data_IF_930267830744
#
_entry.id   IF_930267830744
#
_cell.length_a   1.000
_cell.length_b   1.000
_cell.length_c   1.000
_cell.angle_alpha   90.00
_cell.angle_beta   90.00
_cell.angle_gamma   90.00
#
_symmetry.space_group_name_H-M   'P 1'
#
loop_
_entity.id
_entity.type
_entity.pdbx_description
1 polymer ?
#
# COMPACT_ATOMS: atom_id res chain seq x y z
N UNK A 1 0.06 5.86 -18.89
CA UNK A 1 -0.43 4.56 -18.00
C UNK A 1 0.29 4.84 -16.33
N UNK A 2 -0.52 4.69 -15.71
CA UNK A 2 -0.32 4.52 -14.11
C UNK A 2 0.36 2.72 -13.56
N UNK A 3 1.37 3.20 -13.37
CA UNK A 3 2.03 1.82 -12.72
C UNK A 3 2.49 2.02 -11.37
N UNK A 4 1.09 2.78 -10.83
CA UNK A 4 0.72 3.18 -9.26
C UNK A 4 -0.38 1.91 -8.33
N UNK A 5 0.33 1.08 -6.99
CA UNK A 5 -0.61 0.45 -6.52
C UNK A 5 -1.33 1.40 -5.36
N UNK A 6 -2.61 1.36 -5.38
CA UNK A 6 -3.42 2.36 -4.07
C UNK A 6 -3.42 1.30 -3.37
N UNK A 7 -3.25 1.99 -1.92
CA UNK A 7 -3.08 1.34 -0.89
C UNK A 7 -4.08 1.67 0.34
N UNK A 8 -5.04 1.69 0.12
CA UNK A 8 -5.81 1.67 1.61
C UNK A 8 -5.71 1.98 2.85
N UNK A 9 -5.06 0.54 3.37
CA UNK A 9 -5.12 -0.09 4.40
C UNK A 9 -3.11 0.52 5.15
N UNK A 10 -3.85 1.05 6.06
CA UNK A 10 -2.19 1.74 6.64
C UNK A 10 -1.10 0.60 7.17
N UNK A 11 -1.62 -0.56 7.83
CA UNK A 11 -1.01 -1.39 8.27
C UNK A 11 -0.38 -2.13 7.28
N UNK A 12 -1.10 -2.36 5.95
CA UNK A 12 -0.13 -2.85 4.86
C UNK A 12 0.54 -1.96 3.94
N UNK A 13 0.34 -0.55 3.87
CA UNK A 13 1.50 0.36 3.92
C UNK A 13 2.73 0.41 4.83
N UNK A 14 1.94 0.57 5.67
CA UNK A 14 3.80 0.01 6.40
C UNK A 14 4.53 -1.55 6.56
N UNK A 15 3.79 -2.37 6.38
CA UNK A 15 4.50 -3.74 5.90
C UNK A 15 5.08 -3.67 4.70
N UNK A 16 4.59 -3.43 3.91
CA UNK A 16 5.25 -2.79 2.46
C UNK A 16 6.72 -1.82 2.81
N UNK A 17 6.28 -1.05 3.22
CA UNK A 17 8.10 -0.13 3.41
C UNK A 17 8.53 -0.52 4.32
N UNK A 18 8.50 -1.31 5.51
CA UNK A 18 9.20 -2.01 6.13
C UNK A 18 9.94 -3.39 5.04
N UNK A 19 9.26 -3.67 4.39
CA UNK A 19 9.66 -4.97 3.31
C UNK A 19 10.73 -4.23 2.19
N UNK A 20 10.76 -2.93 1.88
CA UNK A 20 11.71 -2.44 1.16
C UNK A 20 11.15 -1.52 -0.41
N UNK A 21 9.98 -1.90 -0.13
CA UNK A 21 8.97 -1.06 -1.03
C UNK A 21 8.89 0.20 -0.33
N UNK A 22 9.45 1.35 -1.37
CA UNK A 22 9.59 3.10 -1.17
C UNK A 22 7.61 3.03 -1.15
N UNK A 23 7.64 4.19 -0.54
CA UNK A 23 6.21 5.05 -0.70
C UNK A 23 6.41 6.30 -1.58
N UNK A 24 5.32 5.70 -2.79
CA UNK A 24 5.66 6.93 -3.71
C UNK A 24 5.41 8.44 -3.33
N UNK A 25 3.71 8.10 -3.04
CA UNK A 25 3.45 9.88 -2.07
C UNK A 25 2.10 9.23 -1.37
N UNK A 26 1.55 9.99 -1.15
CA UNK A 26 0.32 9.48 -0.07
C UNK A 26 -0.72 11.16 -0.23
N UNK A 27 -1.80 10.94 0.18
CA UNK A 27 -3.20 11.43 -0.26
C UNK A 27 -3.78 10.94 0.55
N UNK A 28 -4.80 12.05 1.12
CA UNK A 28 -5.74 12.05 2.47
C UNK A 28 -7.38 11.86 1.38
N UNK A 29 -8.19 10.76 1.66
CA UNK A 29 -9.14 10.60 1.31
C UNK A 29 -9.98 11.78 1.10
N UNK A 30 -10.90 11.77 0.81
CA UNK A 30 -12.48 12.77 0.30
C UNK A 30 -13.19 12.70 1.32
N UNK A 31 -13.42 11.17 2.01
CA UNK A 31 -14.42 10.90 2.61
C UNK A 31 -15.03 11.39 3.71
N UNK A 32 -14.23 12.11 4.12
CA UNK A 32 -14.45 12.68 6.00
C UNK A 32 -13.92 11.76 6.72
N UNK A 33 -12.84 10.38 6.26
CA UNK A 33 -12.93 9.55 7.70
C UNK A 33 -11.73 9.60 8.02
N UNK A 34 -10.80 11.36 7.64
CA UNK A 34 -9.38 10.37 8.50
C UNK A 34 -8.32 9.58 7.79
N UNK A 35 -8.50 9.26 6.44
CA UNK A 35 -7.81 7.43 6.10
C UNK A 35 -7.20 8.19 5.18
N UNK A 36 -5.94 7.87 5.07
CA UNK A 36 -4.82 8.07 3.81
C UNK A 36 -4.72 7.31 3.02
N UNK A 37 -4.32 7.65 1.82
CA UNK A 37 -4.14 6.64 0.78
C UNK A 37 -3.16 6.41 0.26
N UNK A 38 -2.24 5.38 -0.02
CA UNK A 38 -0.80 5.28 -0.19
C UNK A 38 -0.49 4.76 -1.12
N UNK A 39 0.77 5.21 -2.32
CA UNK A 39 0.65 5.01 -3.46
C UNK A 39 2.16 4.12 -3.53
N UNK A 40 1.84 2.82 -4.08
CA UNK A 40 3.45 2.22 -4.47
C UNK A 40 3.60 2.03 -5.65
N UNK A 41 5.03 1.79 -6.53
CA UNK A 41 4.88 1.26 -7.39
C UNK A 41 4.45 -0.25 -7.65
N UNK A 42 3.70 -0.43 -8.77
CA UNK A 42 3.17 -1.91 -9.46
C UNK A 42 4.78 -2.57 -9.41
N UNK A 43 4.80 -3.99 -9.37
CA UNK A 43 5.48 -4.99 -9.01
C UNK A 43 5.10 -6.06 -8.56
N UNK A 44 5.48 -6.99 -9.31
CA UNK A 44 5.45 -8.62 -9.23
C UNK A 44 6.21 -8.73 -7.74
N UNK A 45 6.68 -8.46 -7.18
CA UNK A 45 7.11 -8.63 -5.83
C UNK A 45 6.28 -7.46 -4.89
N UNK A 46 5.57 -6.72 -5.07
CA UNK A 46 4.75 -6.25 -4.23
C UNK A 46 3.29 -7.16 -4.12
N UNK A 47 3.17 -7.29 -5.04
CA UNK A 47 2.01 -8.38 -5.53
C UNK A 47 2.04 -9.65 -4.31
N UNK A 48 3.53 -9.72 -4.43
CA UNK A 48 3.81 -11.17 -3.22
C UNK A 48 3.66 -10.48 -2.08
N UNK A 49 3.97 -9.86 -1.60
CA UNK A 49 3.72 -9.17 -0.09
C UNK A 49 2.82 -8.82 0.10
N UNK A 50 1.71 -8.41 -1.05
CA UNK A 50 0.43 -7.97 -0.46
C UNK A 50 -0.12 -9.18 0.02
N UNK A 51 0.04 -10.67 -0.77
CA UNK A 51 -0.66 -11.91 -0.52
C UNK A 51 -0.41 -12.01 0.83
N UNK A 52 1.18 -12.21 0.94
CA UNK A 52 1.60 -12.43 2.32
C UNK A 52 1.14 -11.76 3.82
N UNK A 53 0.89 -10.47 3.31
CA UNK A 53 0.14 -9.72 4.21
C UNK A 53 -0.98 -9.98 4.87
N UNK A 54 -2.24 -10.64 3.72
CA UNK A 54 -3.20 -11.10 3.83
C UNK A 54 -2.94 -12.54 4.54
N UNK A 55 -2.23 -13.40 3.94
CA UNK A 55 -2.24 -14.58 4.72
C UNK A 55 -2.31 -14.39 5.75
N UNK A 56 -1.49 -13.72 6.64
CA UNK A 56 -1.20 -13.59 8.04
C UNK A 56 -1.54 -12.38 8.84
N UNK A 57 -2.17 -11.78 8.21
CA UNK A 57 -2.76 -10.59 9.39
C UNK A 57 -4.42 -10.51 8.84
N UNK A 58 -4.76 -11.03 8.51
CA UNK A 58 -6.27 -10.63 7.94
C UNK A 58 -7.24 -10.67 9.12
#
# INVERSE_FOLDING_TARGET
MKKEYVVYNQKLAGFLMMNGFPLKHMSESNTGSNKNVFFFNKSDELFKKIKEFKEHFQ
#
